data_IF_156575127853
#
_entry.id   IF_156575127853
#
_cell.length_a   1.000
_cell.length_b   1.000
_cell.length_c   1.000
_cell.angle_alpha   90.00
_cell.angle_beta   90.00
_cell.angle_gamma   90.00
#
_symmetry.space_group_name_H-M   'P 1'
#
loop_
_entity.id
_entity.type
_entity.pdbx_description
1 polymer ?
#
# COMPACT_ATOMS: atom_id res chain seq x y z
N UNK A 1 -37.33 -15.32 -34.41
CA UNK A 1 -38.20 -15.71 -33.70
C UNK A 1 -38.63 -14.81 -32.16
N UNK A 2 -39.92 -15.00 -32.54
CA UNK A 2 -40.49 -13.85 -30.95
C UNK A 2 -40.82 -15.21 -29.98
N UNK A 3 -41.00 -15.00 -28.47
CA UNK A 3 -41.87 -15.55 -28.12
C UNK A 3 -43.37 -16.27 -28.59
N UNK A 4 -44.09 -15.91 -29.44
CA UNK A 4 -45.21 -15.77 -29.58
C UNK A 4 -44.98 -17.09 -31.25
N UNK A 5 -43.74 -16.86 -31.70
CA UNK A 5 -43.35 -17.56 -32.75
C UNK A 5 -43.95 -19.07 -32.51
N UNK A 6 -44.76 -19.74 -33.65
CA UNK A 6 -45.26 -21.16 -33.27
C UNK A 6 -44.42 -22.13 -34.33
N UNK A 7 -43.47 -23.08 -33.73
CA UNK A 7 -42.98 -24.32 -34.20
C UNK A 7 -43.73 -25.68 -34.16
N UNK A 8 -43.46 -25.97 -35.17
CA UNK A 8 -44.00 -27.65 -35.62
C UNK A 8 -42.78 -28.72 -34.90
N UNK A 9 -43.71 -29.16 -34.15
CA UNK A 9 -42.72 -30.15 -33.49
C UNK A 9 -43.19 -31.42 -33.38
N UNK A 10 -42.52 -32.34 -33.64
CA UNK A 10 -42.73 -34.32 -33.51
C UNK A 10 -43.14 -34.52 -32.21
N UNK A 11 -44.25 -34.85 -31.67
CA UNK A 11 -44.13 -35.41 -30.37
C UNK A 11 -44.07 -36.44 -29.91
N UNK A 12 -43.23 -37.13 -31.05
CA UNK A 12 -42.52 -38.96 -30.95
C UNK A 12 -43.90 -39.99 -30.70
N UNK A 13 -45.21 -39.59 -30.58
CA UNK A 13 -46.43 -40.45 -30.08
C UNK A 13 -46.80 -40.81 -31.20
N UNK A 14 -46.40 -41.35 -32.62
CA UNK A 14 -47.28 -41.90 -33.65
C UNK A 14 -47.53 -40.96 -34.62
N UNK A 15 -46.47 -40.19 -34.72
CA UNK A 15 -46.53 -39.44 -35.92
C UNK A 15 -47.70 -38.09 -35.74
N UNK A 16 -47.96 -37.32 -34.87
CA UNK A 16 -48.45 -36.07 -34.66
C UNK A 16 -47.48 -35.15 -35.10
N UNK A 17 -48.00 -34.16 -35.21
CA UNK A 17 -47.19 -32.61 -35.88
C UNK A 17 -47.96 -32.23 -34.95
N UNK A 18 -47.21 -31.47 -34.17
CA UNK A 18 -48.18 -30.32 -33.32
C UNK A 18 -47.36 -29.12 -33.13
N UNK A 19 -48.38 -27.82 -32.94
CA UNK A 19 -47.41 -26.05 -32.69
C UNK A 19 -47.28 -26.33 -31.47
N UNK A 20 -46.16 -25.97 -31.14
CA UNK A 20 -45.48 -25.07 -29.92
C UNK A 20 -45.02 -23.66 -29.59
N UNK A 21 -45.23 -23.22 -28.90
CA UNK A 21 -44.67 -21.79 -28.67
C UNK A 21 -43.32 -21.38 -28.93
N UNK A 22 -42.43 -21.06 -29.42
CA UNK A 22 -41.21 -20.75 -29.03
C UNK A 22 -40.38 -20.99 -27.57
N UNK A 23 -41.52 -19.63 -26.83
CA UNK A 23 -41.26 -19.92 -25.59
C UNK A 23 -41.14 -20.87 -24.46
N UNK A 24 -41.92 -21.73 -24.98
CA UNK A 24 -41.74 -23.50 -24.88
C UNK A 24 -40.68 -24.03 -24.77
N UNK A 25 -39.89 -23.83 -25.83
CA UNK A 25 -38.81 -24.49 -26.26
C UNK A 25 -37.60 -23.44 -24.88
N UNK A 26 -37.44 -22.69 -25.04
CA UNK A 26 -37.00 -21.73 -24.13
C UNK A 26 -37.13 -22.33 -22.60
N UNK A 27 -38.23 -22.63 -22.14
CA UNK A 27 -38.78 -23.30 -20.95
C UNK A 27 -38.15 -24.68 -20.97
N UNK A 28 -38.38 -25.30 -21.97
CA UNK A 28 -37.61 -26.63 -22.05
C UNK A 28 -35.85 -26.90 -21.74
N UNK A 29 -35.37 -26.12 -22.46
CA UNK A 29 -33.79 -25.43 -22.03
C UNK A 29 -33.55 -25.10 -21.48
N UNK A 30 -34.23 -24.74 -19.95
CA UNK A 30 -33.85 -24.11 -18.96
C UNK A 30 -32.91 -23.12 -19.02
N UNK A 31 -32.89 -22.31 -19.77
CA UNK A 31 -32.10 -20.74 -20.10
C UNK A 31 -33.34 -20.00 -20.15
N UNK A 32 -33.39 -19.59 -18.96
CA UNK A 32 -34.54 -17.94 -18.71
C UNK A 32 -33.47 -16.82 -18.87
N UNK A 33 -32.07 -17.02 -19.28
CA UNK A 33 -30.85 -15.88 -19.16
C UNK A 33 -30.50 -15.28 -18.28
N UNK A 34 -31.19 -15.54 -16.76
CA UNK A 34 -31.37 -14.98 -15.17
C UNK A 34 -30.02 -15.82 -14.95
N UNK A 35 -29.27 -14.90 -13.79
CA UNK A 35 -28.11 -15.33 -13.75
C UNK A 35 -28.77 -16.07 -12.04
N UNK A 36 -29.55 -15.58 -11.81
CA UNK A 36 -30.43 -16.48 -10.33
C UNK A 36 -30.32 -18.22 -11.12
N UNK A 37 -30.77 -18.24 -11.61
CA UNK A 37 -30.60 -19.94 -12.27
C UNK A 37 -29.47 -20.40 -12.15
N UNK A 38 -28.07 -19.87 -12.59
CA UNK A 38 -27.09 -20.27 -12.25
C UNK A 38 -26.48 -21.07 -10.71
N UNK A 39 -26.25 -22.74 -11.41
CA UNK A 39 -26.01 -22.75 -10.21
C UNK A 39 -24.03 -22.76 -9.50
N UNK A 40 -24.12 -22.22 -9.34
CA UNK A 40 -22.60 -21.55 -8.82
C UNK A 40 -21.70 -22.79 -7.82
N UNK A 41 -22.56 -23.69 -6.90
CA UNK A 41 -21.62 -24.25 -5.82
C UNK A 41 -21.69 -25.66 -6.68
N UNK A 42 -22.66 -25.90 -7.69
CA UNK A 42 -22.37 -26.89 -8.67
C UNK A 42 -20.76 -26.88 -9.82
N UNK A 43 -20.14 -25.92 -9.77
CA UNK A 43 -19.45 -25.34 -10.67
C UNK A 43 -17.94 -26.26 -10.08
N UNK A 44 -17.44 -26.70 -11.23
CA UNK A 44 -16.16 -26.86 -10.97
C UNK A 44 -15.30 -25.13 -9.95
N UNK A 45 -14.52 -25.57 -9.11
CA UNK A 45 -13.93 -25.08 -8.46
C UNK A 45 -12.45 -24.09 -9.59
N UNK A 46 -12.15 -23.05 -9.11
CA UNK A 46 -11.28 -22.83 -10.10
C UNK A 46 -9.78 -23.36 -9.58
N UNK A 47 -9.83 -23.66 -8.51
CA UNK A 47 -8.73 -24.39 -8.14
C UNK A 47 -7.34 -24.03 -8.15
N UNK A 48 -7.47 -22.64 -8.30
CA UNK A 48 -5.83 -21.46 -8.12
C UNK A 48 -6.29 -20.71 -7.27
N UNK A 49 -5.36 -20.06 -7.46
CA UNK A 49 -5.38 -18.64 -6.16
C UNK A 49 -6.34 -17.78 -7.35
N UNK A 50 -6.92 -16.43 -7.26
CA UNK A 50 -7.52 -15.42 -8.19
C UNK A 50 -6.05 -14.49 -8.33
N UNK A 51 -6.19 -14.26 -9.58
CA UNK A 51 -4.93 -12.74 -10.16
C UNK A 51 -6.01 -11.55 -10.68
N UNK A 52 -4.99 -10.09 -11.44
CA UNK A 52 -5.79 -9.79 -11.58
C UNK A 52 -6.40 -9.91 -12.78
N UNK A 53 -6.18 -10.48 -13.48
CA UNK A 53 -6.98 -11.06 -15.23
C UNK A 53 -8.00 -11.98 -15.35
N UNK A 54 -8.17 -12.77 -13.53
CA UNK A 54 -9.71 -13.16 -13.32
C UNK A 54 -10.54 -12.21 -13.51
N UNK A 55 -12.23 -12.46 -13.83
CA UNK A 55 -13.29 -12.07 -14.02
C UNK A 55 -14.13 -12.55 -13.18
N UNK A 56 -15.26 -11.17 -13.14
CA UNK A 56 -16.42 -11.31 -12.51
C UNK A 56 -17.45 -10.73 -12.77
N UNK A 57 -18.80 -11.13 -12.05
CA UNK A 57 -19.56 -10.32 -13.09
C UNK A 57 -20.61 -9.60 -12.18
N UNK A 58 -20.52 -8.74 -12.39
CA UNK A 58 -21.24 -7.35 -11.50
C UNK A 58 -22.32 -6.69 -12.21
N UNK A 59 -23.59 -6.71 -11.24
CA UNK A 59 -24.71 -5.42 -11.87
C UNK A 59 -24.44 -4.16 -11.47
N UNK A 60 -24.30 -3.21 -12.43
CA UNK A 60 -23.98 -2.08 -12.52
C UNK A 60 -24.42 -1.17 -11.23
N UNK A 61 -26.05 -1.62 -11.18
CA UNK A 61 -27.21 -0.92 -10.49
C UNK A 61 -27.67 0.49 -11.24
N UNK A 62 -27.62 0.11 -12.94
CA UNK A 62 -27.96 1.06 -13.63
C UNK A 62 -29.10 0.73 -14.90
N UNK A 63 -30.05 -0.10 -14.21
CA UNK A 63 -31.32 -0.63 -15.08
C UNK A 63 -31.28 -1.99 -15.45
N UNK A 64 -30.45 -2.73 -14.48
CA UNK A 64 -30.13 -4.56 -15.01
C UNK A 64 -28.94 -5.02 -16.27
N UNK A 65 -28.36 -4.49 -16.24
CA UNK A 65 -26.99 -4.86 -17.32
C UNK A 65 -25.65 -5.61 -16.27
N UNK A 66 -25.94 -6.81 -16.20
CA UNK A 66 -24.56 -7.71 -15.83
C UNK A 66 -23.68 -6.84 -16.92
N UNK A 67 -22.05 -6.65 -15.74
CA UNK A 67 -20.92 -6.65 -16.41
C UNK A 67 -19.92 -7.38 -16.05
N UNK A 68 -19.31 -7.57 -17.20
CA UNK A 68 -17.52 -8.03 -16.48
C UNK A 68 -16.99 -7.15 -16.23
N UNK A 69 -16.24 -7.75 -14.69
CA UNK A 69 -15.48 -6.82 -13.73
C UNK A 69 -14.19 -7.75 -13.94
N UNK A 70 -12.86 -7.02 -13.83
CA UNK A 70 -11.39 -7.99 -13.68
C UNK A 70 -11.28 -8.08 -12.29
N UNK A 71 -10.69 -8.63 -11.73
CA UNK A 71 -10.39 -8.77 -10.38
C UNK A 71 -9.26 -7.67 -10.19
N UNK A 72 -8.62 -6.69 -10.87
CA UNK A 72 -7.65 -5.70 -10.60
C UNK A 72 -8.66 -4.50 -10.15
N UNK A 73 -9.74 -4.39 -10.52
CA UNK A 73 -10.84 -3.19 -10.24
C UNK A 73 -11.24 -3.52 -8.84
N UNK A 74 -11.94 -5.01 -8.64
CA UNK A 74 -11.84 -5.25 -6.90
C UNK A 74 -10.64 -4.96 -6.24
N UNK A 75 -9.70 -5.33 -6.55
CA UNK A 75 -8.78 -4.87 -5.68
C UNK A 75 -8.21 -3.04 -5.22
N UNK A 76 -8.52 -2.44 -6.65
CA UNK A 76 -8.44 -1.28 -5.94
C UNK A 76 -9.58 -0.47 -5.61
N UNK A 77 -10.64 -1.08 -5.66
CA UNK A 77 -11.87 -1.13 -4.74
C UNK A 77 -11.89 -1.07 -3.58
N UNK A 78 -11.44 -2.32 -2.79
CA UNK A 78 -11.41 -2.76 -1.46
C UNK A 78 -9.98 -2.62 -0.69
N UNK A 79 -9.05 -1.43 -1.83
CA UNK A 79 -7.71 -0.31 -1.13
C UNK A 79 -6.90 -1.68 -0.63
N UNK A 80 -7.15 -2.69 -1.17
CA UNK A 80 -6.01 -4.02 -0.40
C UNK A 80 -4.52 -3.95 -0.43
N UNK A 81 -3.70 -2.32 -1.20
CA UNK A 81 -2.35 -2.53 -0.80
C UNK A 81 -1.94 -1.58 -0.13
N UNK A 82 -1.29 -1.99 0.91
CA UNK A 82 -0.49 -0.85 1.70
C UNK A 82 0.52 -0.17 0.72
N UNK A 83 0.63 -0.37 -0.47
CA UNK A 83 1.49 0.59 -0.98
C UNK A 83 0.95 1.89 -1.38
N UNK A 84 2.07 3.00 -1.97
CA UNK A 84 3.31 2.83 -1.66
C UNK A 84 3.67 2.53 -0.14
N UNK A 85 4.79 1.92 0.29
CA UNK A 85 5.07 1.50 1.23
C UNK A 85 6.96 1.27 0.94
N UNK A 86 8.23 2.77 2.25
CA UNK A 86 9.34 2.26 2.08
C UNK A 86 10.21 1.99 3.19
N UNK A 87 11.30 1.71 2.81
CA UNK A 87 11.98 1.49 4.47
C UNK A 87 13.51 1.71 4.04
N UNK A 88 14.10 3.20 4.31
CA UNK A 88 15.13 3.31 3.63
C UNK A 88 16.45 3.69 5.32
N UNK A 89 17.08 3.05 5.43
CA UNK A 89 18.67 3.36 5.78
C UNK A 89 19.98 3.98 5.74
N UNK A 90 20.58 4.38 6.88
CA UNK A 90 21.93 5.21 6.62
C UNK A 90 22.80 4.14 7.29
N UNK A 91 24.19 3.50 5.75
CA UNK A 91 25.33 2.97 5.78
C UNK A 91 26.59 3.96 6.49
N UNK A 92 26.17 4.70 6.62
CA UNK A 92 27.89 5.30 7.27
C UNK A 92 27.33 6.32 8.46
N UNK A 93 27.81 6.70 9.10
CA UNK A 93 27.72 8.16 10.27
C UNK A 93 27.66 9.09 9.60
N UNK A 94 26.90 10.28 9.73
CA UNK A 94 26.48 11.89 9.65
C UNK A 94 26.92 12.67 10.48
N UNK A 95 27.34 13.60 10.69
CA UNK A 95 27.60 14.41 11.47
C UNK A 95 25.98 15.83 11.44
N UNK A 96 25.55 15.96 12.33
CA UNK A 96 24.88 16.66 12.42
C UNK A 96 25.16 18.51 13.49
N UNK A 97 25.20 19.36 12.20
CA UNK A 97 25.75 20.09 12.65
C UNK A 97 24.95 21.44 14.04
N UNK A 98 25.99 22.05 14.57
CA UNK A 98 25.27 22.41 15.64
C UNK A 98 24.35 24.10 15.06
N UNK A 99 22.88 24.03 15.71
CA UNK A 99 22.31 25.51 15.25
C UNK A 99 22.09 25.73 14.21
N UNK A 100 22.22 24.13 13.30
CA UNK A 100 21.70 24.23 11.88
C UNK A 100 20.51 22.72 11.62
N UNK A 101 19.57 23.06 11.19
CA UNK A 101 18.26 22.14 11.49
C UNK A 101 18.88 21.06 9.04
N UNK A 102 19.48 20.03 9.86
CA UNK A 102 20.07 19.28 8.87
C UNK A 102 19.10 17.92 8.37
N UNK A 103 18.83 17.84 6.78
CA UNK A 103 17.97 16.68 6.29
C UNK A 103 19.25 15.31 6.58
N UNK A 104 18.54 14.75 7.67
CA UNK A 104 19.25 12.87 7.37
C UNK A 104 19.20 11.90 5.94
N UNK A 105 20.65 11.90 5.92
CA UNK A 105 21.03 11.17 4.96
C UNK A 105 20.35 10.03 4.50
N UNK A 106 19.72 8.95 3.89
CA UNK A 106 19.53 7.51 3.69
C UNK A 106 20.14 7.17 2.18
N UNK A 107 21.15 6.42 2.02
CA UNK A 107 21.63 5.87 1.63
C UNK A 107 21.52 4.41 0.64
N UNK A 108 20.68 3.91 1.21
CA UNK A 108 20.59 2.45 0.60
C UNK A 108 18.74 2.20 0.97
N UNK A 109 18.69 1.90 0.15
CA UNK A 109 17.41 1.21 -0.05
C UNK A 109 17.27 -0.35 -0.08
N UNK A 110 18.62 -0.84 -0.05
CA UNK A 110 18.83 -2.30 -0.69
C UNK A 110 19.02 -2.98 0.87
N UNK A 111 18.35 -4.55 0.90
CA UNK A 111 18.79 -5.85 1.70
C UNK A 111 20.25 -5.51 2.38
N UNK A 112 19.97 -4.77 3.49
CA UNK A 112 20.67 -5.36 4.71
C UNK A 112 20.74 -6.41 4.86
N UNK A 113 22.27 -7.41 5.12
CA UNK A 113 22.56 -8.39 4.88
C UNK A 113 21.97 -8.63 6.92
N UNK A 114 21.29 -9.67 7.02
CA UNK A 114 21.05 -9.80 8.82
C UNK A 114 19.38 -9.19 8.53
N UNK A 115 18.53 -9.09 7.48
CA UNK A 115 17.37 -9.40 7.43
C UNK A 115 16.16 -8.15 7.13
N UNK A 116 17.21 -7.23 7.84
CA UNK A 116 16.04 -5.41 7.43
C UNK A 116 16.48 -5.37 5.96
N UNK A 117 15.33 -5.72 5.08
CA UNK A 117 15.19 -5.13 3.50
C UNK A 117 14.45 -3.74 3.31
N UNK A 118 15.76 -2.73 2.83
CA UNK A 118 15.15 -1.57 2.16
C UNK A 118 14.22 -2.13 1.12
N UNK A 119 12.84 -1.21 1.48
CA UNK A 119 11.64 -1.55 0.01
C UNK A 119 11.56 0.02 0.01
N UNK A 120 11.41 -0.45 -1.44
CA UNK A 120 10.65 0.64 -2.01
C UNK A 120 9.64 0.38 -3.48
N UNK A 121 8.42 0.16 -2.68
CA UNK A 121 7.39 -1.03 -3.61
C UNK A 121 7.14 -0.10 -5.24
N UNK A 122 7.29 1.18 -5.08
CA UNK A 122 6.93 2.23 -6.27
C UNK A 122 8.04 3.26 -6.68
N UNK A 123 9.36 3.06 -5.88
CA UNK A 123 10.67 3.93 -6.25
C UNK A 123 9.86 5.23 -5.92
N UNK A 124 10.00 5.48 -4.92
CA UNK A 124 9.31 6.69 -4.63
C UNK A 124 10.37 7.10 -3.52
N UNK A 125 10.97 6.51 -2.96
CA UNK A 125 11.48 7.19 -2.18
C UNK A 125 12.94 7.70 -2.81
N UNK A 126 13.26 8.75 -2.90
CA UNK A 126 14.71 9.77 -3.92
C UNK A 126 15.45 10.85 -3.03
N UNK A 127 16.15 11.24 -3.02
CA UNK A 127 16.99 12.07 -2.84
C UNK A 127 16.55 12.13 -0.87
N UNK A 128 16.59 11.19 -0.16
CA UNK A 128 16.02 11.32 1.34
C UNK A 128 14.61 10.86 1.50
N UNK A 129 13.96 11.40 0.70
CA UNK A 129 12.73 11.63 1.02
C UNK A 129 11.95 10.55 0.30
N UNK A 130 10.54 11.09 0.79
CA UNK A 130 9.32 9.63 -0.14
C UNK A 130 8.33 10.63 -0.41
N UNK A 131 8.24 10.28 -1.47
CA UNK A 131 6.87 11.28 -2.61
C UNK A 131 6.06 10.30 -2.84
N UNK A 132 4.92 10.38 -2.46
CA UNK A 132 4.05 9.10 -3.10
C UNK A 132 3.25 9.56 -4.29
N UNK A 133 2.63 8.46 -4.86
CA UNK A 133 1.76 8.20 -6.22
C UNK A 133 0.74 9.10 -5.62
N UNK A 134 -0.16 8.22 -4.61
CA UNK A 134 -1.32 8.10 -4.08
C UNK A 134 -1.35 9.03 -3.13
N UNK A 135 -2.77 9.86 -2.98
CA UNK A 135 -2.67 10.88 -1.69
C UNK A 135 -3.25 9.69 -1.15
N UNK A 136 -3.44 10.48 0.28
CA UNK A 136 -3.90 9.45 1.55
C UNK A 136 -3.14 9.46 2.95
N UNK A 137 -3.84 9.03 4.33
CA UNK A 137 -2.97 9.34 5.26
C UNK A 137 -2.13 8.17 4.74
N UNK A 138 -0.39 8.38 5.74
CA UNK A 138 1.07 7.78 5.71
C UNK A 138 1.25 7.20 7.11
N UNK A 139 1.51 6.74 7.67
CA UNK A 139 2.71 6.28 8.90
C UNK A 139 3.91 6.17 8.42
N UNK A 140 4.57 6.63 9.11
CA UNK A 140 6.28 7.01 9.41
C UNK A 140 6.43 6.42 10.21
N UNK A 141 7.56 6.10 10.82
CA UNK A 141 8.38 5.99 11.64
C UNK A 141 10.20 6.31 11.06
N UNK A 142 11.06 6.71 11.88
CA UNK A 142 12.18 7.22 12.32
C UNK A 142 12.85 6.86 13.71
N UNK A 143 13.57 6.00 13.27
CA UNK A 143 14.74 5.60 14.46
C UNK A 143 16.09 5.82 14.23
N UNK A 144 16.97 5.98 15.53
CA UNK A 144 18.55 6.50 15.20
C UNK A 144 18.90 6.21 16.58
N UNK A 145 20.70 6.38 16.61
CA UNK A 145 21.29 6.30 17.85
C UNK A 145 22.32 7.95 17.39
N UNK A 146 22.47 8.89 18.40
CA UNK A 146 23.23 10.15 18.69
C UNK A 146 24.22 9.97 19.52
N UNK A 147 25.49 10.18 19.01
CA UNK A 147 26.52 9.71 19.79
C UNK A 147 26.84 11.46 20.45
N UNK A 148 26.29 11.58 21.39
CA UNK A 148 25.90 12.78 22.05
C UNK A 148 26.85 13.54 23.13
N UNK A 149 27.49 14.90 23.48
CA UNK A 149 28.80 14.76 24.73
C UNK A 149 27.32 15.82 25.45
N UNK A 150 28.01 16.92 26.31
CA UNK A 150 27.16 17.11 27.76
C UNK A 150 26.32 18.03 27.13
N UNK A 151 25.26 17.87 28.11
CA UNK A 151 24.04 19.11 27.84
C UNK A 151 23.38 19.72 26.73
N UNK A 152 23.53 18.00 25.80
CA UNK A 152 22.74 18.55 24.27
C UNK A 152 21.34 18.66 24.00
N UNK A 153 20.78 19.31 23.94
CA UNK A 153 19.51 19.24 23.15
C UNK A 153 19.16 18.76 21.87
N UNK A 154 18.71 18.01 21.32
CA UNK A 154 18.10 17.26 20.26
C UNK A 154 17.20 17.19 19.94
N UNK A 155 16.53 17.74 18.45
CA UNK A 155 15.05 17.09 18.02
C UNK A 155 15.03 16.76 16.78
N UNK A 156 14.47 15.93 16.55
CA UNK A 156 14.06 15.14 15.44
C UNK A 156 12.70 15.23 14.87
N UNK A 157 12.64 15.84 13.43
CA UNK A 157 11.46 16.25 13.08
C UNK A 157 10.89 15.22 11.62
N UNK A 158 9.67 14.90 11.71
CA UNK A 158 9.05 14.42 10.58
C UNK A 158 8.76 15.50 9.83
N UNK A 159 9.14 15.92 8.25
CA UNK A 159 8.48 17.05 7.96
C UNK A 159 8.08 16.92 6.93
N UNK A 160 6.86 17.66 6.36
CA UNK A 160 5.76 18.16 5.09
C UNK A 160 6.41 18.63 4.03
N UNK A 161 7.16 18.73 3.15
CA UNK A 161 7.32 19.58 2.31
C UNK A 161 8.49 21.03 2.99
N UNK A 162 9.27 19.96 3.24
CA UNK A 162 10.42 21.05 4.49
C UNK A 162 10.13 21.71 5.68
N UNK A 163 8.71 21.75 5.94
CA UNK A 163 7.84 21.99 7.11
C UNK A 163 7.26 20.96 7.74
N UNK A 164 6.95 21.44 9.42
CA UNK A 164 7.52 20.04 10.81
C UNK A 164 6.38 19.73 10.65
N UNK A 165 6.10 18.52 10.67
CA UNK A 165 4.77 17.75 10.95
C UNK A 165 4.36 17.18 12.17
N UNK A 166 5.72 16.42 12.61
CA UNK A 166 6.18 15.97 13.56
C UNK A 166 7.16 16.05 14.53
N UNK A 167 6.93 16.39 15.59
CA UNK A 167 8.75 16.80 16.16
C UNK A 167 8.75 15.80 17.42
N UNK A 168 9.90 15.49 17.83
CA UNK A 168 10.41 14.91 19.39
C UNK A 168 11.44 15.60 19.66
N UNK A 169 11.52 16.22 20.61
CA UNK A 169 12.70 16.81 21.57
C UNK A 169 13.18 16.17 22.91
N UNK A 170 14.72 15.84 22.98
CA UNK A 170 15.08 15.70 24.06
C UNK A 170 16.08 16.06 24.52
N UNK A 171 16.49 16.00 25.79
CA UNK A 171 17.89 17.16 26.57
C UNK A 171 18.58 15.77 26.73
N UNK A 172 20.05 15.98 26.18
CA UNK A 172 21.12 14.86 27.23
C UNK A 172 21.53 15.70 28.02
N UNK A 173 21.19 15.22 29.61
CA UNK A 173 21.62 15.44 30.59
C UNK A 173 23.56 14.84 30.85
N UNK A 174 23.48 14.24 30.30
CA UNK A 174 24.91 13.23 30.58
C UNK A 174 26.26 14.24 30.72
N UNK A 175 27.44 13.70 31.39
CA UNK A 175 28.54 14.29 31.48
C UNK A 175 29.38 13.30 30.38
N UNK A 176 30.03 13.63 29.41
CA UNK A 176 30.99 12.66 28.68
C UNK A 176 30.26 12.17 27.21
N UNK A 177 30.86 11.34 26.51
CA UNK A 177 30.22 11.09 25.47
C UNK A 177 29.32 9.83 25.54
N UNK A 178 28.07 10.07 25.41
CA UNK A 178 27.32 8.87 25.25
C UNK A 178 26.00 8.74 23.81
N UNK A 179 25.99 7.88 24.05
CA UNK A 179 24.81 7.19 22.49
C UNK A 179 23.27 6.82 23.20
N UNK A 180 22.64 7.59 22.30
CA UNK A 180 21.12 7.76 22.69
C UNK A 180 20.11 7.46 21.59
N UNK A 181 19.19 6.48 22.15
CA UNK A 181 18.50 5.81 20.88
C UNK A 181 17.18 7.24 21.32
N UNK A 182 16.66 7.46 19.68
CA UNK A 182 15.92 8.27 19.11
C UNK A 182 14.75 7.10 18.41
N UNK A 183 13.06 7.79 18.62
CA UNK A 183 12.08 6.91 18.12
C UNK A 183 11.37 8.21 17.95
N UNK A 184 10.69 8.47 16.36
CA UNK A 184 9.50 9.34 16.15
C UNK A 184 8.76 7.73 15.35
N UNK A 185 7.46 8.82 15.65
CA UNK A 185 6.42 8.03 14.83
C UNK A 185 5.44 8.81 14.49
N UNK A 186 4.40 9.33 13.50
CA UNK A 186 3.26 9.92 13.34
C UNK A 186 2.68 9.54 11.88
N UNK A 187 1.37 10.16 12.17
CA UNK A 187 0.61 9.84 10.39
C UNK A 187 0.49 11.49 9.91
N UNK A 188 0.41 11.13 8.80
CA UNK A 188 0.73 12.22 7.68
C UNK A 188 0.46 12.25 6.70
N UNK A 189 -1.36 13.08 6.63
CA UNK A 189 -1.76 13.28 5.08
C UNK A 189 -0.87 13.69 4.03
N UNK A 190 -0.48 13.19 2.84
CA UNK A 190 0.55 13.83 1.81
C UNK A 190 -0.57 13.30 0.71
N UNK A 191 -0.61 14.60 -0.53
CA UNK A 191 -1.00 14.79 -1.84
C UNK A 191 -0.08 13.63 -2.51
N UNK A 192 -0.19 13.69 -3.69
CA UNK A 192 0.83 13.12 -4.75
C UNK A 192 2.12 13.83 -5.07
N UNK A 193 2.23 15.41 -5.01
CA UNK A 193 3.21 15.81 -5.03
C UNK A 193 3.70 16.47 -3.57
N UNK A 194 3.18 16.25 -1.81
CA UNK A 194 3.77 16.18 -1.20
C UNK A 194 5.46 15.25 -1.13
N UNK A 195 6.50 15.64 -0.46
CA UNK A 195 7.02 14.81 0.45
C UNK A 195 7.83 15.07 1.84
N UNK A 196 7.41 14.09 2.20
CA UNK A 196 8.22 13.43 3.53
C UNK A 196 9.92 12.94 3.60
N UNK A 197 10.18 14.07 4.67
CA UNK A 197 11.49 13.54 5.08
C UNK A 197 11.28 13.75 6.16
N UNK A 198 13.11 13.41 6.94
CA UNK A 198 13.37 13.13 8.34
C UNK A 198 14.54 14.74 8.22
N UNK A 199 14.05 15.52 9.38
CA UNK A 199 15.26 16.50 9.77
C UNK A 199 15.70 16.17 11.31
N UNK A 200 17.16 16.86 11.62
CA UNK A 200 17.44 16.90 12.80
C UNK A 200 18.27 18.03 13.10
N UNK A 201 17.75 18.47 14.49
CA UNK A 201 18.67 20.17 14.98
C UNK A 201 18.95 19.62 16.05
N UNK A 202 20.11 20.30 16.31
CA UNK A 202 20.99 20.24 17.89
C UNK A 202 21.48 21.29 18.56
N UNK A 203 21.67 21.47 19.65
CA UNK A 203 21.43 22.90 20.09
C UNK A 203 23.59 23.50 20.83
N UNK A 204 24.11 22.94 20.80
CA UNK A 204 25.80 23.16 21.43
C UNK A 204 26.66 23.01 20.84
N UNK A 205 26.72 21.58 20.45
CA UNK A 205 27.95 20.72 19.78
C UNK A 205 27.41 20.14 18.52
N UNK A 206 28.23 19.74 17.76
CA UNK A 206 28.12 19.25 16.42
C UNK A 206 27.74 17.19 16.85
N UNK A 207 26.61 16.76 16.63
CA UNK A 207 26.29 15.37 16.98
C UNK A 207 26.44 14.57 15.81
N UNK A 208 27.18 13.28 16.54
CA UNK A 208 26.98 11.96 15.44
C UNK A 208 25.62 11.33 15.39
N UNK A 209 25.14 11.05 14.04
CA UNK A 209 24.39 10.12 13.63
C UNK A 209 24.52 9.20 13.25
N UNK A 210 24.78 7.99 14.16
CA UNK A 210 24.96 6.45 13.43
C UNK A 210 24.55 5.91 12.40
N UNK A 211 25.14 5.57 11.64
CA UNK A 211 24.64 4.68 10.61
C UNK A 211 24.79 3.01 10.65
N UNK A 212 25.09 2.19 9.85
CA UNK A 212 25.15 0.71 10.18
C UNK A 212 25.97 0.53 11.79
N UNK A 213 25.52 -0.31 12.53
CA UNK A 213 26.24 -0.96 13.42
C UNK A 213 27.33 -2.19 12.74
N UNK A 214 28.42 -2.35 13.48
CA UNK A 214 29.35 -3.51 12.78
C UNK A 214 28.35 -4.77 13.11
N UNK A 215 28.53 -5.80 12.03
CA UNK A 215 27.72 -6.73 11.98
C UNK A 215 26.23 -6.79 11.34
N UNK A 216 25.95 -5.76 10.71
CA UNK A 216 24.77 -5.38 9.62
C UNK A 216 23.47 -5.13 10.49
N UNK A 217 23.72 -4.41 11.41
CA UNK A 217 22.49 -4.24 12.40
C UNK A 217 22.09 -2.97 11.90
N UNK A 218 20.82 -2.34 11.66
CA UNK A 218 20.23 -1.31 11.15
C UNK A 218 20.10 -0.50 12.56
N UNK A 219 20.96 0.81 12.38
CA UNK A 219 20.78 1.49 13.60
C UNK A 219 19.59 2.97 13.18
N UNK A 220 20.01 3.59 12.01
CA UNK A 220 19.12 4.24 11.29
C UNK A 220 18.25 4.18 10.38
N UNK A 221 17.27 4.42 10.56
CA UNK A 221 16.01 3.85 9.30
C UNK A 221 15.12 4.91 9.55
N UNK A 222 14.66 4.78 8.17
CA UNK A 222 13.31 5.63 7.66
C UNK A 222 12.58 4.77 7.23
N UNK A 223 11.65 5.18 7.53
CA UNK A 223 10.29 3.71 7.04
C UNK A 223 8.78 4.13 6.80
N UNK A 224 8.05 4.07 6.33
CA UNK A 224 6.70 4.85 5.63
C UNK A 224 5.74 3.97 5.04
N UNK A 225 4.24 4.04 5.58
CA UNK A 225 3.47 3.16 4.42
C UNK A 225 2.14 4.13 4.47
N UNK A 226 1.04 3.76 3.13
CA UNK A 226 0.03 4.23 2.91
C UNK A 226 -0.77 3.53 4.53
N UNK A 227 -1.73 4.10 4.94
CA UNK A 227 -2.67 3.65 5.62
C UNK A 227 -3.68 3.32 4.41
N UNK A 228 -4.36 2.14 4.53
CA UNK A 228 -5.70 1.70 3.86
C UNK A 228 -6.64 1.58 4.80
N UNK A 229 -8.27 2.15 4.12
CA UNK A 229 -9.98 2.03 4.86
C UNK A 229 -9.81 2.98 5.84
N UNK A 230 -9.38 4.41 5.51
CA UNK A 230 -9.98 5.64 6.26
C UNK A 230 -9.67 6.35 5.29
#
# INVERSE_FOLDING_TARGET
IVDADLLLVDDGAGGTLRKTAASRLKTYAGYDGAISTLDIDGGTDIGAALVDADEIIVDDGGGGTNRRCDMSRVKTYVGGDSTPLFSAFHNAAQTISNDTLTQVQFNTESTASGGAAGIDSDSKFASNAFTPTVAGYYFFHFQTTFAVTDNEAISVHIRRNGGVAVKIECVSSASGSQTNGFQISGMIYLDSDDNADIAVYCTSDDVGLNGLASGSIVITMFQGWRLTGV
#
